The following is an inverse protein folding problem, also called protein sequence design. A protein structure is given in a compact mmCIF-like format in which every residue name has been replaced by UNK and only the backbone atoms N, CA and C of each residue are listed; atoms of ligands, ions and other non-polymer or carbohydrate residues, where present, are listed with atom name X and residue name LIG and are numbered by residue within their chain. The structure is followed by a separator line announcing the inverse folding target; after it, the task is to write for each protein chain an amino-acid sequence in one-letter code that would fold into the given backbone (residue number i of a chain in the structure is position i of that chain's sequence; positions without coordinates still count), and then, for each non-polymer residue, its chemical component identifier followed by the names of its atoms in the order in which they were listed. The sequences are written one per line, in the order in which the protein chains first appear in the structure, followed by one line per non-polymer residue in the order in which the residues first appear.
data_IF_880739790261
#
_entry.id   IF_880739790261
#
_cell.length_a   1.000
_cell.length_b   1.000
_cell.length_c   1.000
_cell.angle_alpha   90.00
_cell.angle_beta   90.00
_cell.angle_gamma   90.00
#
_symmetry.space_group_name_H-M   'P 1'
#
loop_
_entity.id
_entity.type
_entity.pdbx_description
1 polymer ?
#
# COMPACT_ATOMS: atom_id res chain seq x y z
N UNK A 1 -18.02 20.97 5.55
CA UNK A 1 -17.75 19.28 5.20
C UNK A 1 -15.98 18.69 5.84
N UNK A 2 -16.67 17.49 6.44
CA UNK A 2 -15.05 17.19 7.37
C UNK A 2 -14.13 16.08 6.22
N UNK A 3 -13.51 16.56 6.79
CA UNK A 3 -12.19 15.49 5.73
C UNK A 3 -11.85 14.50 6.66
N UNK A 4 -12.65 13.59 6.24
CA UNK A 4 -12.93 11.79 7.18
C UNK A 4 -13.96 11.04 6.05
N UNK A 5 -13.17 9.85 5.89
CA UNK A 5 -14.00 8.62 5.88
C UNK A 5 -14.51 8.09 6.21
N UNK A 6 -15.86 7.47 6.18
CA UNK A 6 -16.41 6.57 7.10
C UNK A 6 -16.76 5.10 6.48
N UNK A 7 -16.66 4.54 7.35
CA UNK A 7 -17.46 3.31 6.61
C UNK A 7 -17.80 2.55 7.35
N UNK A 8 -19.13 1.96 7.05
CA UNK A 8 -20.43 1.58 8.06
C UNK A 8 -19.99 -0.11 7.80
N UNK A 9 -20.65 -1.31 8.53
CA UNK A 9 -21.08 -2.53 8.71
C UNK A 9 -21.34 -3.16 7.63
N UNK A 10 -22.68 -2.26 6.66
CA UNK A 10 -22.40 -3.14 5.75
C UNK A 10 -21.96 -2.73 4.52
N UNK A 11 -20.23 -2.36 4.62
CA UNK A 11 -19.51 -1.87 3.51
C UNK A 11 -19.69 -0.99 3.11
N UNK A 12 -20.82 0.57 2.88
CA UNK A 12 -20.94 1.61 2.95
C UNK A 12 -19.71 2.59 2.82
N UNK A 13 -18.87 2.91 2.21
CA UNK A 13 -17.75 4.60 2.15
C UNK A 13 -18.42 5.36 1.97
N UNK A 14 -18.24 6.52 2.61
CA UNK A 14 -18.45 7.75 2.92
C UNK A 14 -17.28 8.85 2.71
N UNK A 15 -16.92 9.47 1.79
CA UNK A 15 -16.57 10.31 1.67
C UNK A 15 -16.32 12.14 1.96
N UNK A 16 -15.52 12.71 2.64
CA UNK A 16 -15.79 14.09 3.18
C UNK A 16 -17.08 14.74 3.25
N UNK A 17 -17.97 13.96 4.40
CA UNK A 17 -19.25 13.89 4.37
C UNK A 17 -19.59 15.67 5.54
N UNK A 18 -20.72 15.82 5.70
CA UNK A 18 -20.93 16.91 6.56
C UNK A 18 -21.28 16.10 7.79
N UNK A 19 -21.39 17.15 8.82
CA UNK A 19 -21.58 16.68 10.43
C UNK A 19 -22.90 16.06 10.19
N UNK A 20 -24.30 16.92 9.75
CA UNK A 20 -25.30 16.27 10.20
C UNK A 20 -25.46 15.02 9.44
N UNK A 21 -25.05 14.76 8.35
CA UNK A 21 -24.53 13.46 7.62
C UNK A 21 -24.16 12.60 8.61
N UNK A 22 -22.52 12.68 9.19
CA UNK A 22 -22.65 11.70 10.06
C UNK A 22 -23.44 11.35 11.28
N UNK A 23 -23.85 12.67 12.08
CA UNK A 23 -25.28 12.42 13.14
C UNK A 23 -25.61 11.16 12.64
N UNK A 24 -26.54 10.95 11.04
CA UNK A 24 -27.46 10.77 10.45
C UNK A 24 -26.84 8.97 10.70
N UNK A 25 -25.48 9.17 10.26
CA UNK A 25 -25.08 7.50 9.91
C UNK A 25 -25.29 6.92 11.59
N UNK A 26 -24.35 7.63 12.56
CA UNK A 26 -24.32 6.72 14.12
C UNK A 26 -26.14 6.81 14.60
N UNK A 27 -27.08 7.77 14.21
CA UNK A 27 -28.07 7.06 14.96
C UNK A 27 -29.23 6.20 13.43
N UNK A 28 -28.21 5.70 12.65
CA UNK A 28 -28.70 4.28 11.91
C UNK A 28 -28.31 3.17 12.61
N UNK A 29 -27.21 2.97 13.47
CA UNK A 29 -26.64 2.29 13.68
C UNK A 29 -27.56 1.22 15.30
N UNK A 30 -27.57 -0.21 15.28
CA UNK A 30 -28.39 -0.70 16.50
C UNK A 30 -29.15 -1.78 15.92
N UNK A 31 -29.49 -1.92 14.65
CA UNK A 31 -30.18 -3.10 13.90
C UNK A 31 -28.84 -4.41 13.77
N UNK A 32 -29.18 -5.63 13.46
CA UNK A 32 -28.67 -6.84 13.28
C UNK A 32 -27.52 -6.81 12.42
N UNK A 33 -27.98 -5.42 10.77
CA UNK A 33 -26.89 -5.50 9.62
C UNK A 33 -26.60 -4.08 9.62
N UNK A 34 -26.60 -3.24 10.57
CA UNK A 34 -25.83 -1.77 10.93
C UNK A 34 -25.13 -1.65 12.66
N UNK A 35 -24.47 -2.14 12.98
CA UNK A 35 -24.05 -2.56 14.25
C UNK A 35 -23.12 -1.46 14.99
N UNK A 36 -21.91 -1.36 13.18
CA UNK A 36 -20.91 0.00 13.24
C UNK A 36 -20.26 0.52 12.44
N UNK A 37 -19.79 1.39 13.00
CA UNK A 37 -19.24 2.54 11.75
C UNK A 37 -18.05 2.83 12.38
N UNK A 38 -16.58 2.91 11.39
CA UNK A 38 -15.63 3.86 11.66
C UNK A 38 -15.21 5.08 10.93
N UNK A 39 -14.54 5.52 11.88
CA UNK A 39 -14.48 6.67 10.53
C UNK A 39 -12.44 7.46 10.94
N UNK A 40 -12.15 7.66 10.08
CA UNK A 40 -10.92 7.98 9.21
C UNK A 40 -10.68 9.50 9.30
N UNK A 41 -9.35 10.13 9.03
CA UNK A 41 -9.45 11.58 8.76
C UNK A 41 -9.05 11.06 7.63
N UNK A 42 -8.81 12.20 6.37
CA UNK A 42 -8.51 12.30 5.23
C UNK A 42 -7.07 13.27 5.55
N UNK A 43 -5.91 12.67 5.15
CA UNK A 43 -5.54 11.80 4.41
C UNK A 43 -5.63 10.60 5.48
N UNK A 44 -5.63 9.77 5.31
CA UNK A 44 -6.04 8.28 6.21
C UNK A 44 -4.72 7.73 6.70
N UNK A 45 -4.63 8.10 8.06
CA UNK A 45 -3.45 7.64 9.40
C UNK A 45 -4.51 6.41 9.23
N UNK A 46 -4.12 4.91 9.26
CA UNK A 46 -4.50 3.68 10.11
C UNK A 46 -4.42 3.50 11.22
N UNK A 47 -3.69 4.71 11.89
CA UNK A 47 -2.94 4.39 13.19
C UNK A 47 -4.08 5.29 13.95
N UNK A 48 -5.02 6.20 13.46
CA UNK A 48 -5.80 7.23 14.16
C UNK A 48 -7.41 7.27 13.67
N UNK A 49 -8.25 6.53 13.91
CA UNK A 49 -9.88 6.49 13.92
C UNK A 49 -10.34 6.61 15.56
N UNK A 50 -11.76 7.14 15.28
CA UNK A 50 -12.64 6.75 16.30
C UNK A 50 -13.94 5.42 15.39
N UNK A 51 -14.38 4.81 15.96
CA UNK A 51 -14.95 3.96 15.89
C UNK A 51 -16.10 3.72 16.70
N UNK A 52 -17.47 3.45 16.58
CA UNK A 52 -18.44 3.08 17.21
C UNK A 52 -19.12 1.98 17.06
N UNK A 53 -19.47 1.11 18.33
CA UNK A 53 -20.61 0.13 18.22
C UNK A 53 -21.88 0.09 18.62
N UNK A 54 -22.89 -0.33 18.70
CA UNK A 54 -24.17 -0.12 18.90
C UNK A 54 -24.68 -1.09 19.09
N UNK A 55 -25.89 -2.14 19.81
CA UNK A 55 -27.39 -2.56 19.71
C UNK A 55 -28.26 -2.59 19.99
N UNK A 56 -29.05 -2.26 19.59
CA UNK A 56 -30.25 -2.09 20.24
C UNK A 56 -30.81 -2.25 21.77
N UNK A 57 -30.59 -1.34 22.27
CA UNK A 57 -31.17 -1.56 23.16
C UNK A 57 -30.21 -1.69 24.83
N UNK A 58 -28.48 -1.36 24.18
CA UNK A 58 -27.41 -1.09 24.33
C UNK A 58 -27.30 0.31 24.96
N UNK A 59 -25.92 0.65 25.61
CA UNK A 59 -25.02 1.83 25.23
C UNK A 59 -24.02 1.73 24.07
N UNK A 60 -23.74 3.02 23.90
CA UNK A 60 -22.76 2.80 22.57
C UNK A 60 -21.67 2.92 22.83
N UNK A 61 -20.84 1.79 22.23
CA UNK A 61 -19.53 1.52 23.07
C UNK A 61 -18.85 2.26 21.81
N UNK A 62 -17.81 3.66 22.16
CA UNK A 62 -17.29 4.49 21.81
C UNK A 62 -15.89 4.05 21.86
N UNK A 63 -15.25 4.07 20.86
CA UNK A 63 -13.27 3.89 20.64
C UNK A 63 -12.73 4.87 20.04
N UNK A 64 -11.39 5.07 20.56
CA UNK A 64 -10.48 5.81 19.01
C UNK A 64 -9.61 5.45 19.44
N UNK A 65 -8.42 5.24 18.08
CA UNK A 65 -7.00 4.81 18.60
C UNK A 65 -6.45 6.67 18.38
N UNK A 66 -5.24 6.87 19.08
CA UNK A 66 -4.68 8.17 18.82
C UNK A 66 -3.00 7.44 18.59
N UNK A 67 -2.78 6.64 17.53
CA UNK A 67 -1.56 6.16 17.09
C UNK A 67 -0.91 4.86 16.71
N UNK A 68 -0.66 4.41 18.10
CA UNK A 68 0.03 2.95 18.37
C UNK A 68 -1.30 1.93 18.53
N UNK A 69 -0.31 0.22 18.48
CA UNK A 69 -1.58 -0.80 19.13
C UNK A 69 -2.25 -0.25 20.39
N UNK A 70 -0.99 0.07 21.32
CA UNK A 70 -0.89 0.42 22.95
C UNK A 70 -2.05 1.87 23.45
N UNK A 71 -1.94 2.94 22.22
CA UNK A 71 -2.99 3.96 22.24
C UNK A 71 -4.56 3.79 21.58
N UNK A 72 -4.90 2.67 22.36
CA UNK A 72 -6.50 2.28 21.78
C UNK A 72 -7.45 2.46 23.09
N UNK A 73 -8.72 3.54 23.35
CA UNK A 73 -9.25 3.68 24.30
C UNK A 73 -10.82 3.08 24.29
N UNK A 74 -11.43 2.82 25.12
CA UNK A 74 -12.80 2.86 25.07
C UNK A 74 -13.82 3.41 25.75
N UNK A 75 -14.63 4.07 25.65
CA UNK A 75 -16.10 4.36 26.89
C UNK A 75 -17.48 3.78 25.82
N UNK A 76 -18.38 3.85 27.26
CA UNK A 76 -19.57 3.65 27.11
C UNK A 76 -20.31 5.00 27.27
N UNK A 77 -21.29 5.26 25.79
CA UNK A 77 -21.76 6.38 25.92
C UNK A 77 -23.20 6.17 25.84
N UNK A 78 -24.18 6.91 26.46
CA UNK A 78 -25.27 6.21 26.87
C UNK A 78 -26.49 6.87 25.58
N UNK A 79 -26.15 8.30 24.29
CA UNK A 79 -27.12 8.39 23.90
C UNK A 79 -26.45 8.77 22.27
N UNK A 80 -27.00 8.59 21.29
CA UNK A 80 -26.53 8.82 19.87
C UNK A 80 -25.99 10.26 19.77
N UNK A 81 -26.82 11.47 20.29
CA UNK A 81 -26.21 12.62 19.73
C UNK A 81 -24.76 12.64 20.86
N UNK A 82 -24.78 12.42 21.90
CA UNK A 82 -23.62 12.51 22.56
C UNK A 82 -22.03 11.79 21.89
N UNK A 83 -22.56 10.52 21.04
CA UNK A 83 -21.28 9.98 20.26
C UNK A 83 -20.89 10.60 19.04
N UNK A 84 -22.28 11.34 18.44
CA UNK A 84 -22.07 12.00 16.92
C UNK A 84 -21.66 13.43 17.38
N UNK A 85 -22.01 14.11 18.47
CA UNK A 85 -20.85 15.17 18.85
C UNK A 85 -19.80 15.15 18.88
N UNK A 86 -19.15 13.54 19.95
CA UNK A 86 -17.48 13.34 20.38
C UNK A 86 -16.49 13.30 18.77
N UNK A 87 -18.26 12.13 18.05
CA UNK A 87 -17.02 11.99 16.65
C UNK A 87 -16.86 13.12 15.50
N UNK A 88 -17.81 14.07 15.46
CA UNK A 88 -17.70 15.86 14.90
C UNK A 88 -16.66 15.84 14.93
N UNK A 89 -16.13 16.23 16.83
CA UNK A 89 -15.28 16.81 17.08
C UNK A 89 -14.08 16.38 17.05
N UNK A 90 -13.88 15.36 17.55
CA UNK A 90 -12.66 14.44 17.01
C UNK A 90 -12.69 14.45 15.52
N UNK A 91 -13.46 14.22 14.53
CA UNK A 91 -12.98 14.64 12.93
C UNK A 91 -12.92 15.85 12.41
N UNK A 92 -13.16 16.99 13.16
CA UNK A 92 -12.37 18.39 13.28
C UNK A 92 -11.10 18.53 13.72
N UNK A 93 -10.65 17.67 14.48
CA UNK A 93 -9.24 18.03 15.39
C UNK A 93 -9.61 19.29 16.53
N UNK A 94 -11.18 19.52 17.06
CA UNK A 94 -11.17 20.50 18.14
C UNK A 94 -10.56 19.72 19.45
N UNK A 95 -9.80 20.80 20.30
CA UNK A 95 -9.28 20.66 21.47
C UNK A 95 -10.52 20.36 22.38
N UNK A 96 -10.76 19.39 23.04
CA UNK A 96 -11.59 18.81 24.12
C UNK A 96 -12.87 18.04 23.51
N UNK A 97 -12.77 17.37 22.51
CA UNK A 97 -13.57 16.67 21.49
C UNK A 97 -13.83 15.47 22.71
N UNK A 98 -12.96 14.78 23.22
CA UNK A 98 -12.98 13.91 24.37
C UNK A 98 -13.35 14.34 26.22
N UNK A 99 -13.77 15.41 26.54
CA UNK A 99 -13.72 16.22 27.18
C UNK A 99 -15.25 15.35 28.42
N UNK A 100 -15.69 15.28 29.27
CA UNK A 100 -16.28 14.67 29.69
C UNK A 100 -16.84 13.20 30.18
N UNK A 101 -15.92 12.58 29.20
CA UNK A 101 -16.15 10.86 28.48
C UNK A 101 -15.03 10.23 29.68
N UNK A 102 -15.44 9.49 30.34
CA UNK A 102 -14.10 8.40 30.96
C UNK A 102 -13.65 7.44 30.19
N UNK A 103 -12.46 7.81 29.32
CA UNK A 103 -11.85 6.82 28.89
C UNK A 103 -11.09 5.60 29.50
N UNK A 104 -11.04 4.75 29.00
CA UNK A 104 -10.25 3.65 29.87
C UNK A 104 -9.53 2.87 28.39
N UNK A 105 -8.06 2.98 28.69
CA UNK A 105 -7.14 2.56 27.96
C UNK A 105 -7.53 0.92 27.70
N UNK A 106 -7.93 0.82 26.53
CA UNK A 106 -7.46 -1.05 26.34
C UNK A 106 -6.56 -1.38 26.26
N UNK A 107 -5.95 -2.74 27.09
CA UNK A 107 -4.99 -3.55 26.79
C UNK A 107 -5.13 -4.53 25.97
N UNK A 108 -4.63 -3.87 24.70
CA UNK A 108 -4.32 -4.43 23.70
C UNK A 108 -3.04 -5.53 23.45
N UNK A 109 -1.87 -5.52 24.63
CA UNK A 109 -0.51 -5.86 24.76
C UNK A 109 -0.66 -6.86 23.87
N UNK A 110 0.05 -7.06 22.58
CA UNK A 110 0.17 -8.00 22.12
C UNK A 110 1.40 -8.99 21.95
N UNK A 111 1.56 -10.04 22.80
CA UNK A 111 2.81 -10.93 22.53
C UNK A 111 3.64 -10.95 21.79
N UNK A 112 4.97 -10.98 22.33
CA UNK A 112 6.01 -10.68 21.45
C UNK A 112 6.56 -12.18 20.93
N UNK A 113 6.16 -12.22 19.14
CA UNK A 113 6.20 -13.04 18.42
C UNK A 113 7.83 -13.62 18.53
N UNK A 114 7.89 -15.33 18.72
CA UNK A 114 8.86 -16.11 18.88
C UNK A 114 10.44 -15.62 17.81
N UNK A 115 11.39 -15.01 18.67
CA UNK A 115 12.50 -14.83 18.16
C UNK A 115 12.72 -15.28 16.35
N UNK A 116 12.62 -16.84 15.91
CA UNK A 116 13.25 -17.13 15.12
C UNK A 116 12.20 -16.50 14.01
N UNK A 117 10.72 -17.02 14.58
CA UNK A 117 9.88 -16.19 13.81
C UNK A 117 10.06 -14.66 13.41
N UNK A 118 10.25 -14.50 14.31
CA UNK A 118 10.22 -12.49 14.21
C UNK A 118 11.48 -12.18 13.51
N UNK A 119 12.92 -12.97 13.27
CA UNK A 119 13.41 -12.62 12.65
C UNK A 119 13.37 -12.63 10.57
N UNK A 120 12.98 -13.22 10.82
CA UNK A 120 12.68 -14.22 9.25
C UNK A 120 11.61 -13.10 9.11
N UNK A 121 10.21 -12.87 9.53
CA UNK A 121 8.85 -12.20 8.61
C UNK A 121 10.02 -10.86 9.14
N UNK A 122 10.84 -10.16 10.07
CA UNK A 122 11.47 -8.92 9.95
C UNK A 122 12.16 -8.60 8.59
N UNK A 123 12.99 -10.02 8.10
CA UNK A 123 14.37 -9.60 6.94
C UNK A 123 12.94 -9.93 5.68
N UNK A 124 11.72 -10.27 5.76
CA UNK A 124 10.90 -10.91 4.19
C UNK A 124 9.90 -9.41 4.55
N UNK A 125 9.91 -8.85 5.67
CA UNK A 125 8.66 -8.06 5.37
C UNK A 125 9.77 -6.67 5.00
N UNK A 126 11.56 -6.11 5.59
CA UNK A 126 11.94 -5.61 5.07
C UNK A 126 12.39 -5.22 3.12
N UNK A 127 12.44 -5.88 2.80
CA UNK A 127 12.77 -6.81 2.12
C UNK A 127 11.26 -6.23 1.04
N UNK A 128 10.18 -6.34 1.02
CA UNK A 128 8.45 -5.91 0.59
C UNK A 128 8.75 -4.25 0.61
N UNK A 129 9.21 -3.81 1.71
CA UNK A 129 9.36 -2.32 1.86
C UNK A 129 10.18 -1.39 0.81
N UNK A 130 11.62 -2.11 0.81
CA UNK A 130 12.61 -1.54 -0.54
C UNK A 130 12.22 -1.99 -1.89
N UNK A 131 11.34 -3.34 -2.03
CA UNK A 131 10.06 -3.10 -3.27
C UNK A 131 9.37 -1.71 -3.33
N UNK A 132 8.35 -1.51 -2.14
CA UNK A 132 7.88 -0.22 -1.93
C UNK A 132 6.68 0.04 -2.96
N UNK A 133 6.24 -1.14 -3.10
CA UNK A 133 4.76 -1.45 -3.94
C UNK A 133 3.54 -1.98 -3.09
N UNK A 134 3.82 -2.33 -2.00
CA UNK A 134 2.77 -2.67 -1.00
C UNK A 134 1.93 -1.73 0.30
N UNK A 135 0.92 -1.61 0.38
CA UNK A 135 0.95 -0.88 1.49
C UNK A 135 0.70 -1.96 2.77
N UNK A 136 0.89 -0.45 3.48
CA UNK A 136 0.90 -1.13 5.10
C UNK A 136 -0.24 -2.15 5.30
N UNK A 137 -1.24 -2.56 4.80
CA UNK A 137 -2.36 -3.63 5.18
C UNK A 137 -1.56 -4.88 4.56
N UNK A 138 -1.46 -4.77 2.81
CA UNK A 138 -0.94 -6.00 1.96
C UNK A 138 0.46 -6.44 2.67
N UNK A 139 1.48 -5.41 3.15
CA UNK A 139 2.52 -5.53 4.17
C UNK A 139 1.96 -6.55 5.42
N UNK A 140 1.17 -6.30 6.14
CA UNK A 140 0.40 -7.01 7.49
C UNK A 140 0.42 -8.32 7.23
N UNK A 141 -0.73 -8.62 6.10
CA UNK A 141 -0.95 -9.73 5.53
C UNK A 141 -0.30 -10.77 5.08
N UNK A 142 0.92 -10.53 4.21
CA UNK A 142 2.01 -11.06 3.62
C UNK A 142 3.31 -11.39 4.92
N UNK A 143 3.42 -10.63 5.97
CA UNK A 143 3.78 -10.68 7.46
C UNK A 143 3.28 -11.69 8.18
N UNK A 144 2.03 -12.13 8.24
CA UNK A 144 1.01 -12.75 8.87
C UNK A 144 1.00 -14.32 8.11
N UNK A 145 0.97 -14.25 6.79
CA UNK A 145 1.27 -15.57 5.98
C UNK A 145 2.17 -16.06 5.96
N UNK A 146 3.39 -15.20 5.63
CA UNK A 146 4.89 -15.58 5.51
C UNK A 146 4.93 -17.23 6.33
N UNK A 147 4.90 -17.69 7.43
CA UNK A 147 5.60 -18.78 7.76
C UNK A 147 4.36 -19.65 8.10
N UNK A 148 2.85 -19.30 7.81
CA UNK A 148 1.77 -20.23 7.38
C UNK A 148 2.45 -21.34 7.13
N UNK A 149 2.02 -22.90 7.97
CA UNK A 149 2.65 -24.15 7.08
C UNK A 149 1.37 -25.20 7.80
N UNK A 150 0.31 -25.37 7.15
CA UNK A 150 -0.90 -26.12 7.71
C UNK A 150 -1.48 -25.39 8.67
N UNK A 151 -1.26 -25.81 9.79
CA UNK A 151 -1.97 -25.05 11.46
C UNK A 151 -1.15 -24.55 11.85
N UNK A 152 0.37 -24.56 11.39
CA UNK A 152 1.22 -23.76 12.53
C UNK A 152 1.19 -22.01 11.85
N UNK A 153 1.05 -21.51 13.04
CA UNK A 153 0.79 -19.79 12.43
C UNK A 153 1.34 -19.30 13.62
N UNK A 154 3.02 -19.09 13.38
CA UNK A 154 3.81 -18.33 14.74
C UNK A 154 3.32 -17.06 14.72
N UNK A 155 2.93 -15.99 13.74
CA UNK A 155 2.54 -14.75 13.39
C UNK A 155 1.30 -14.40 13.28
N UNK A 156 0.53 -13.99 14.28
CA UNK A 156 -0.61 -13.59 14.58
C UNK A 156 -1.39 -12.37 13.57
N UNK A 157 -2.28 -12.19 12.70
CA UNK A 157 -2.84 -10.67 12.54
C UNK A 157 -2.42 -9.49 13.64
N UNK A 158 -2.38 -8.93 15.02
CA UNK A 158 -2.10 -8.12 15.92
C UNK A 158 -0.58 -8.17 15.52
N UNK A 159 0.16 -9.12 15.83
CA UNK A 159 1.82 -9.08 15.71
C UNK A 159 2.57 -8.47 14.78
N UNK A 160 1.51 -9.49 13.22
CA UNK A 160 1.81 -9.03 11.88
C UNK A 160 1.73 -6.84 11.90
N UNK A 161 0.72 -6.73 12.27
CA UNK A 161 0.45 -5.43 12.71
C UNK A 161 1.72 -4.37 13.14
N UNK A 162 2.03 -4.91 14.22
CA UNK A 162 2.68 -4.11 15.33
C UNK A 162 4.16 -3.93 14.44
N UNK A 163 4.18 -5.16 13.92
CA UNK A 163 6.21 -5.60 13.28
C UNK A 163 6.23 -4.30 11.92
N UNK A 164 4.62 -4.76 11.29
CA UNK A 164 4.86 -3.92 9.98
C UNK A 164 5.03 -2.25 10.29
N UNK A 165 3.96 -1.59 11.19
CA UNK A 165 4.05 -0.56 11.42
C UNK A 165 5.54 0.12 12.18
N UNK A 166 6.49 -0.73 12.73
CA UNK A 166 7.35 -0.05 13.41
C UNK A 166 8.69 -0.45 12.42
N UNK A 167 8.53 -0.93 10.93
CA UNK A 167 9.46 -1.43 10.31
C UNK A 167 8.80 -0.06 8.96
N UNK A 168 7.55 0.10 8.77
CA UNK A 168 7.33 1.48 8.09
C UNK A 168 7.64 2.59 8.61
N UNK A 169 7.66 2.70 9.91
CA UNK A 169 8.06 3.80 10.65
C UNK A 169 9.86 4.31 10.51
N UNK A 170 10.17 3.20 10.38
CA UNK A 170 11.90 3.11 10.18
C UNK A 170 11.93 3.78 8.44
N UNK A 171 11.45 2.79 8.11
CA UNK A 171 11.82 3.59 6.39
C UNK A 171 11.03 4.61 5.88
N UNK A 172 10.12 5.57 6.79
CA UNK A 172 9.88 6.74 6.66
C UNK A 172 10.82 7.92 6.92
N UNK A 173 11.60 7.55 7.90
CA UNK A 173 12.70 8.20 8.73
C UNK A 173 13.76 7.84 7.88
N UNK A 174 14.16 7.06 6.97
CA UNK A 174 15.02 6.82 6.13
C UNK A 174 14.73 7.55 4.74
N UNK A 175 13.69 7.50 4.61
CA UNK A 175 13.15 8.77 3.49
C UNK A 175 13.20 10.05 3.22
N UNK A 176 12.88 10.55 4.66
CA UNK A 176 13.19 11.89 4.92
C UNK A 176 14.25 12.03 4.90
N UNK A 177 15.60 11.17 4.86
CA UNK A 177 17.07 11.80 4.65
C UNK A 177 17.62 11.69 2.77
N UNK A 178 16.38 11.31 1.76
CA UNK A 178 16.46 10.90 0.44
C UNK A 178 15.92 12.83 0.06
N UNK A 179 17.22 12.89 -0.95
CA UNK A 179 17.69 14.52 -1.58
C UNK A 179 16.96 13.92 -2.58
N UNK A 180 16.15 14.41 -3.55
CA UNK A 180 16.13 14.75 -5.18
C UNK A 180 15.21 13.79 -5.47
N UNK A 181 14.84 13.51 -6.97
CA UNK A 181 14.30 12.62 -6.98
C UNK A 181 14.77 11.34 -7.74
N UNK A 182 14.26 10.58 -7.48
CA UNK A 182 15.02 8.67 -7.06
C UNK A 182 14.49 8.43 -8.40
N UNK A 183 15.57 7.31 -8.91
CA UNK A 183 15.18 6.56 -9.98
C UNK A 183 13.66 5.96 -10.28
N UNK A 184 13.06 5.15 -9.19
CA UNK A 184 11.80 4.99 -9.70
C UNK A 184 11.24 5.71 -9.82
N UNK A 185 11.32 7.34 -9.25
CA UNK A 185 10.17 8.49 -9.48
C UNK A 185 10.28 8.60 -11.39
N UNK A 186 11.74 8.60 -11.91
CA UNK A 186 11.95 8.78 -13.08
C UNK A 186 11.63 7.85 -14.01
N UNK A 187 11.60 6.79 -13.77
CA UNK A 187 10.62 5.51 -14.44
C UNK A 187 9.44 5.75 -14.93
N UNK A 188 8.79 5.86 -13.40
CA UNK A 188 7.42 6.47 -13.19
C UNK A 188 6.83 7.43 -14.33
N UNK A 189 7.51 8.33 -14.29
CA UNK A 189 7.25 9.79 -15.21
C UNK A 189 7.69 9.51 -16.60
N UNK A 190 8.47 8.57 -16.71
CA UNK A 190 8.77 7.96 -18.27
C UNK A 190 7.89 7.22 -18.72
N UNK A 191 7.19 5.73 -17.68
CA UNK A 191 6.32 5.61 -18.51
C UNK A 191 4.91 6.07 -18.78
N UNK A 192 4.45 7.08 -17.48
CA UNK A 192 3.72 8.28 -17.75
C UNK A 192 3.49 9.10 -19.02
N UNK A 193 5.09 9.52 -19.63
CA UNK A 193 4.91 9.93 -20.93
C UNK A 193 4.85 8.79 -21.84
N UNK A 194 4.93 7.95 -22.25
CA UNK A 194 4.89 6.78 -22.85
C UNK A 194 3.16 6.27 -23.37
N UNK A 195 2.76 6.32 -22.33
CA UNK A 195 1.20 6.26 -21.97
C UNK A 195 0.03 7.61 -22.81
N UNK A 196 0.71 8.76 -22.75
CA UNK A 196 0.72 10.00 -24.10
C UNK A 196 1.10 9.40 -25.47
N UNK A 197 1.85 8.85 -25.42
CA UNK A 197 2.36 8.61 -26.63
C UNK A 197 1.66 7.28 -27.12
N UNK A 198 0.64 6.35 -26.44
CA UNK A 198 0.13 5.87 -26.81
C UNK A 198 0.90 4.07 -26.64
N UNK A 199 1.80 3.93 -26.16
CA UNK A 199 2.59 2.95 -25.85
C UNK A 199 1.76 2.48 -24.26
N UNK A 200 1.27 1.57 -24.13
CA UNK A 200 0.86 1.02 -22.68
C UNK A 200 1.90 0.72 -21.68
N UNK A 201 2.34 1.67 -20.96
CA UNK A 201 3.08 0.91 -19.73
C UNK A 201 2.77 0.65 -18.32
N UNK A 202 3.08 -0.25 -17.80
CA UNK A 202 2.52 -0.82 -16.43
C UNK A 202 3.94 -0.84 -15.47
N UNK A 203 4.28 -0.01 -14.40
CA UNK A 203 5.16 -0.32 -13.53
C UNK A 203 4.43 -1.71 -12.35
N UNK A 204 5.32 -2.43 -11.85
CA UNK A 204 5.08 -3.80 -10.92
C UNK A 204 4.13 -4.45 -11.33
N UNK A 205 3.68 -5.05 -13.17
CA UNK A 205 2.77 -5.34 -13.53
C UNK A 205 2.65 -6.85 -13.61
N UNK A 206 1.60 -7.93 -12.56
CA UNK A 206 1.59 -9.19 -12.53
C UNK A 206 2.81 -9.61 -12.20
N UNK A 207 3.12 -10.97 -11.36
CA UNK A 207 3.42 -11.60 -10.99
C UNK A 207 4.59 -12.03 -11.66
N UNK A 208 4.45 -12.56 -12.62
CA UNK A 208 5.85 -13.10 -13.68
C UNK A 208 5.27 -12.60 -15.23
N UNK A 209 6.83 -12.80 -15.83
CA UNK A 209 6.60 -12.18 -17.62
C UNK A 209 5.32 -12.87 -18.50
N UNK A 210 5.27 -13.93 -17.84
CA UNK A 210 3.89 -14.59 -18.82
C UNK A 210 2.37 -14.45 -18.35
N UNK A 211 1.98 -13.89 -17.19
CA UNK A 211 0.88 -13.13 -16.82
C UNK A 211 0.99 -11.85 -17.30
N UNK A 212 2.18 -10.98 -16.99
CA UNK A 212 2.17 -9.70 -17.87
C UNK A 212 1.49 -9.69 -19.55
N UNK A 213 2.56 -10.26 -20.08
CA UNK A 213 2.48 -10.46 -21.26
C UNK A 213 1.23 -11.11 -21.56
N UNK A 214 0.40 -11.93 -21.01
CA UNK A 214 -1.28 -12.39 -21.25
C UNK A 214 -2.30 -11.08 -21.18
N UNK A 215 -1.85 -10.53 -19.79
CA UNK A 215 -2.86 -9.47 -18.93
C UNK A 215 -2.51 -7.87 -19.52
N UNK A 216 -1.50 -7.41 -20.53
CA UNK A 216 -1.03 -6.37 -20.62
C UNK A 216 -1.69 -5.77 -21.68
N UNK A 217 -2.36 -6.31 -22.56
CA UNK A 217 -2.96 -5.79 -23.69
C UNK A 217 -4.29 -5.01 -23.13
N UNK A 218 -4.83 -5.89 -22.09
CA UNK A 218 -6.14 -5.59 -21.44
C UNK A 218 -6.28 -4.24 -20.44
N UNK A 219 -4.54 -3.87 -20.09
CA UNK A 219 -4.31 -2.71 -19.11
C UNK A 219 -4.05 -1.80 -19.68
N UNK A 220 -4.23 -1.15 -21.22
CA UNK A 220 -4.46 0.04 -21.39
C UNK A 220 -5.04 0.24 -22.18
N UNK A 221 -5.27 1.51 -23.11
CA UNK A 221 -6.05 2.03 -24.50
C UNK A 221 -6.43 0.76 -25.72
N UNK A 222 -7.37 0.31 -25.98
CA UNK A 222 -7.39 -0.19 -27.15
C UNK A 222 -6.86 -0.15 -28.78
N UNK A 223 -6.40 1.61 -28.44
CA UNK A 223 -5.50 2.34 -29.48
C UNK A 223 -4.12 2.22 -29.22
N UNK A 224 -3.62 1.30 -28.31
CA UNK A 224 -2.27 1.61 -28.18
C UNK A 224 -1.42 0.80 -28.95
N UNK A 225 -0.34 1.34 -29.69
CA UNK A 225 0.77 0.16 -30.85
C UNK A 225 1.14 -0.30 -29.98
N UNK A 226 1.47 -0.33 -28.77
CA UNK A 226 2.53 -1.50 -27.87
C UNK A 226 2.50 -1.37 -26.46
N UNK A 227 3.20 -1.53 -25.87
CA UNK A 227 3.28 -1.51 -24.53
C UNK A 227 4.88 -1.44 -24.02
N UNK A 228 5.19 -1.60 -22.40
CA UNK A 228 6.19 -1.92 -22.17
C UNK A 228 6.03 -2.17 -20.53
N UNK A 229 6.47 -3.18 -19.53
CA UNK A 229 6.30 -3.03 -17.75
C UNK A 229 7.05 -3.72 -17.67
N UNK A 230 7.30 -4.23 -15.80
CA UNK A 230 7.92 -4.69 -15.32
C UNK A 230 7.07 -5.53 -14.04
N UNK A 231 7.30 -6.85 -13.97
CA UNK A 231 6.84 -7.66 -12.93
C UNK A 231 7.25 -7.34 -11.81
N UNK A 232 6.53 -8.00 -10.95
CA UNK A 232 6.91 -8.02 -9.55
C UNK A 232 8.60 -8.33 -9.20
N UNK A 233 8.80 -9.78 -9.84
CA UNK A 233 10.15 -10.46 -9.21
C UNK A 233 11.28 -9.49 -9.97
N UNK A 234 10.85 -8.68 -10.68
CA UNK A 234 11.82 -7.35 -11.54
C UNK A 234 12.13 -6.45 -10.94
N UNK A 235 11.06 -5.75 -10.09
CA UNK A 235 11.73 -4.79 -8.76
C UNK A 235 12.28 -5.62 -7.59
N UNK A 236 11.43 -7.08 -7.19
CA UNK A 236 12.28 -7.23 -6.39
C UNK A 236 13.75 -7.94 -6.64
N UNK A 237 14.27 -8.12 -7.64
CA UNK A 237 15.65 -8.06 -8.57
C UNK A 237 16.31 -6.69 -7.95
N UNK A 238 15.74 -5.33 -8.51
CA UNK A 238 16.10 -4.71 -8.38
C UNK A 238 16.43 -3.77 -6.96
N UNK A 239 15.38 -4.35 -6.21
CA UNK A 239 15.24 -4.13 -4.77
C UNK A 239 16.18 -4.65 -4.40
N UNK A 240 16.91 -6.27 -3.96
CA UNK A 240 17.79 -7.45 -3.65
C UNK A 240 19.06 -6.54 -4.53
N UNK A 241 19.13 -5.80 -4.99
CA UNK A 241 20.98 -5.59 -5.54
C UNK A 241 21.21 -5.01 -4.50
N UNK A 242 20.58 -3.88 -3.35
CA UNK A 242 20.86 -3.39 -2.09
C UNK A 242 21.42 -4.09 -0.99
N UNK A 243 21.33 -5.74 -1.07
CA UNK A 243 22.11 -6.49 -0.69
C UNK A 243 21.45 -7.52 0.45
N UNK A 244 19.77 -7.73 -0.10
CA UNK A 244 19.03 -9.05 0.70
C UNK A 244 19.80 -10.38 0.18
N UNK A 245 20.03 -11.43 1.72
CA UNK A 245 20.40 -12.46 1.63
C UNK A 245 19.30 -13.84 0.83
N UNK A 246 17.72 -13.07 1.42
CA UNK A 246 16.41 -14.30 1.05
C UNK A 246 16.16 -14.34 -0.41
N UNK A 247 16.51 -12.88 -1.12
CA UNK A 247 16.21 -12.86 -2.42
C UNK A 247 17.37 -13.59 -3.42
N UNK A 248 18.23 -14.72 -3.14
CA UNK A 248 19.11 -15.37 -3.65
C UNK A 248 18.43 -15.80 -5.20
N UNK A 249 17.45 -16.32 -5.24
CA UNK A 249 16.46 -16.63 -6.54
C UNK A 249 16.46 -15.50 -7.33
N UNK A 250 16.35 -14.20 -6.85
CA UNK A 250 16.39 -13.07 -7.47
C UNK A 250 17.74 -13.05 -8.12
N UNK A 251 19.11 -13.03 -7.49
CA UNK A 251 20.59 -12.96 -8.43
C UNK A 251 20.34 -13.37 -10.01
N UNK A 252 19.62 -14.26 -10.31
CA UNK A 252 19.84 -15.00 -11.60
C UNK A 252 19.51 -13.39 -12.18
N UNK A 253 18.81 -12.69 -11.98
CA UNK A 253 17.93 -11.77 -12.96
C UNK A 253 19.24 -10.36 -13.08
N UNK A 254 19.72 -10.17 -12.22
CA UNK A 254 21.14 -9.13 -12.08
C UNK A 254 20.59 -7.68 -10.86
N UNK A 255 21.37 -7.12 -11.16
CA UNK A 255 21.37 -5.93 -10.49
C UNK A 255 20.94 -4.86 -10.72
N UNK A 256 20.50 -5.14 -11.52
CA UNK A 256 19.55 -3.79 -12.82
C UNK A 256 17.61 -4.09 -12.74
N UNK A 257 16.74 -3.53 -13.22
CA UNK A 257 15.52 -3.59 -13.83
C UNK A 257 15.33 -4.16 -15.16
N UNK A 258 14.76 -5.43 -15.14
CA UNK A 258 14.16 -5.98 -16.94
C UNK A 258 13.13 -5.30 -17.46
N UNK A 259 12.85 -4.24 -18.03
CA UNK A 259 11.55 -4.24 -18.99
C UNK A 259 11.30 -4.74 -20.21
N UNK A 260 10.15 -5.56 -20.64
CA UNK A 260 9.72 -6.45 -21.36
C UNK A 260 8.85 -5.32 -21.96
N UNK A 261 9.07 -5.60 -23.40
CA UNK A 261 8.09 -4.45 -24.28
C UNK A 261 7.82 -5.40 -25.56
N UNK A 262 6.91 -4.60 -25.83
CA UNK A 262 6.51 -5.60 -27.70
C UNK A 262 5.37 -4.49 -28.54
N UNK A 263 5.47 -4.57 -29.86
CA UNK A 263 4.05 -4.31 -30.63
C UNK A 263 2.62 -5.40 -29.94
N UNK A 264 1.54 -4.50 -30.24
CA UNK A 264 0.27 -5.36 -30.22
C UNK A 264 -0.33 -5.80 -31.50
N UNK A 265 0.73 -5.41 -32.70
CA UNK A 265 0.50 -5.99 -34.01
C UNK A 265 1.62 -7.61 -34.14
N UNK A 266 2.13 -8.37 -32.79
CA UNK A 266 2.77 -9.30 -32.78
C UNK A 266 4.72 -8.75 -33.92
N UNK A 267 4.59 -7.75 -34.63
CA UNK A 267 5.42 -7.44 -35.74
C UNK A 267 7.00 -7.46 -34.90
N UNK A 268 7.67 -8.16 -35.44
CA UNK A 268 9.10 -7.59 -34.78
C UNK A 268 9.81 -6.15 -35.19
N UNK A 269 9.00 -5.69 -36.62
CA UNK A 269 9.58 -3.98 -36.76
C UNK A 269 8.32 -2.99 -35.38
N UNK A 270 7.30 -3.18 -35.29
CA UNK A 270 6.87 -2.75 -34.12
C UNK A 270 7.65 -2.69 -32.89
N UNK A 271 7.70 -4.19 -32.61
CA UNK A 271 8.66 -4.74 -31.50
C UNK A 271 9.61 -3.82 -31.58
N UNK A 272 10.75 -3.71 -32.22
CA UNK A 272 11.65 -2.96 -32.39
C UNK A 272 11.67 -1.35 -32.14
N UNK A 273 10.45 -0.83 -32.71
CA UNK A 273 10.65 0.54 -32.64
C UNK A 273 9.72 1.00 -31.19
N UNK A 274 8.92 0.68 -30.58
CA UNK A 274 8.76 0.41 -29.35
C UNK A 274 10.04 0.15 -28.07
N UNK A 275 10.57 -0.97 -28.21
CA UNK A 275 11.62 -0.58 -27.48
C UNK A 275 12.69 0.32 -27.81
N UNK A 276 13.10 0.54 -29.06
CA UNK A 276 13.62 2.10 -29.55
C UNK A 276 12.97 3.54 -28.85
N UNK A 277 11.76 3.49 -28.50
CA UNK A 277 11.18 4.68 -28.56
C UNK A 277 11.30 4.56 -26.43
N UNK A 278 10.87 3.11 -26.14
CA UNK A 278 11.24 3.19 -24.33
C UNK A 278 12.58 3.61 -24.16
N UNK A 279 13.87 2.91 -24.65
CA UNK A 279 15.43 3.20 -24.60
C UNK A 279 15.55 4.37 -24.49
N UNK A 280 14.97 5.23 -25.69
CA UNK A 280 15.14 6.45 -26.13
C UNK A 280 14.39 7.93 -24.78
N UNK A 281 13.15 7.37 -24.19
CA UNK A 281 12.50 7.80 -23.08
C UNK A 281 13.46 8.13 -21.65
N UNK A 282 13.91 6.67 -21.46
CA UNK A 282 14.99 6.10 -20.22
C UNK A 282 16.13 7.00 -20.20
N UNK A 283 16.90 6.75 -21.01
CA UNK A 283 18.11 7.70 -21.41
C UNK A 283 17.62 9.16 -21.72
N UNK A 284 16.97 9.34 -22.21
CA UNK A 284 16.12 11.27 -21.96
C UNK A 284 16.07 11.55 -20.44
N UNK A 285 15.58 10.47 -19.72
CA UNK A 285 15.48 10.91 -18.06
C UNK A 285 16.72 10.85 -17.53
N UNK A 286 18.13 10.27 -18.06
CA UNK A 286 19.44 10.01 -17.56
C UNK A 286 19.36 8.42 -16.57
N UNK A 287 18.53 7.94 -17.40
CA UNK A 287 18.89 6.65 -16.91
C UNK A 287 19.17 5.27 -17.55
N UNK A 288 20.57 4.75 -17.70
CA UNK A 288 21.30 4.01 -17.93
C UNK A 288 20.53 2.64 -18.37
N UNK A 289 20.36 2.81 -19.83
CA UNK A 289 20.18 1.58 -20.67
C UNK A 289 20.77 0.75 -21.57
N UNK A 290 20.56 -0.37 -21.34
CA UNK A 290 21.11 -1.82 -22.07
C UNK A 290 20.09 -2.33 -22.79
N UNK A 291 20.33 -2.40 -24.16
CA UNK A 291 19.58 -2.82 -25.39
C UNK A 291 20.55 -3.42 -26.20
N UNK A 292 20.05 -4.60 -26.59
CA UNK A 292 21.23 -5.04 -28.11
C UNK A 292 20.48 -4.31 -29.35
N UNK A 293 18.87 -3.59 -29.12
CA UNK A 293 18.11 -3.41 -30.57
C UNK A 293 17.40 -4.69 -31.39
N UNK A 294 17.27 -5.87 -30.72
CA UNK A 294 16.87 -6.75 -30.82
C UNK A 294 15.69 -7.05 -30.24
N UNK A 295 14.21 -7.23 -31.11
CA UNK A 295 12.85 -7.51 -30.51
C UNK A 295 12.73 -8.89 -29.63
N UNK A 296 13.42 -9.79 -29.76
CA UNK A 296 13.39 -10.66 -28.80
C UNK A 296 14.34 -11.12 -27.55
N UNK A 297 15.31 -9.71 -27.29
CA UNK A 297 15.65 -9.26 -25.96
C UNK A 297 15.04 -8.13 -24.83
N UNK A 298 14.98 -8.37 -23.49
CA UNK A 298 14.36 -7.50 -22.98
C UNK A 298 15.82 -6.11 -23.07
N UNK A 299 14.67 -4.95 -22.43
CA UNK A 299 15.91 -3.78 -21.99
C UNK A 299 16.21 -3.82 -20.93
N UNK A 300 17.21 -3.29 -20.31
CA UNK A 300 17.56 -3.64 -18.58
C UNK A 300 18.13 -2.36 -18.52
N UNK A 301 17.73 -2.00 -17.07
CA UNK A 301 18.41 0.08 -16.92
C UNK A 301 19.09 -0.95 -15.56
N UNK A 302 20.67 -0.54 -15.85
CA UNK A 302 21.39 -0.79 -15.21
C UNK A 302 22.66 0.03 -15.01
N UNK A 303 23.54 1.07 -13.95
CA UNK A 303 23.41 0.25 -12.80
C UNK A 303 22.12 1.45 -12.11
N UNK A 304 21.29 1.20 -11.64
CA UNK A 304 20.16 1.62 -10.99
C UNK A 304 20.07 1.95 -9.75
N UNK A 305 19.92 2.90 -9.27
CA UNK A 305 19.71 3.11 -7.63
C UNK A 305 18.07 3.14 -6.90
N UNK A 306 17.70 1.99 -6.24
CA UNK A 306 16.30 1.96 -6.54
C UNK A 306 16.02 2.05 -4.83
N UNK A 307 15.37 3.66 -5.12
CA UNK A 307 14.92 4.28 -3.81
C UNK A 307 13.00 4.82 -3.89
N UNK A 308 12.29 3.59 -4.21
CA UNK A 308 11.46 3.81 -4.59
C UNK A 308 10.62 4.17 -3.24
N UNK A 309 9.79 5.67 -3.17
CA UNK A 309 9.37 5.86 -1.82
C UNK A 309 7.93 5.17 -1.36
N UNK A 310 7.42 5.11 -0.58
CA UNK A 310 6.37 4.87 0.33
C UNK A 310 5.33 5.42 -0.23
N UNK A 311 4.08 5.70 -0.70
CA UNK A 311 2.78 6.06 -0.89
C UNK A 311 1.60 5.48 -0.28
N UNK A 312 1.66 4.81 0.46
CA UNK A 312 0.32 4.81 1.87
C UNK A 312 0.08 3.14 1.88
#
# INVERSE_FOLDING_TARGET
MLAIRVTTEPGEAYERISAPRLTELVGRIGPDDDQFLIVERIPQDQDFFIQVWHETGGDYQLEHRAGGPGDHFQSMVATEDRVAEIMVGWSRGEEGWDAGVEWKRLDLTVPEIEERARVQVEEHVRELLAVGYLTRVQLAEAAEEWLVKGDYRPVSKPQAWELVHRLWQERLEEQAGWEGETDPERIEAVFTALEEQGITARAHFACCRNCGLSEIRGAGSEDARGFVFFHSQCSEGAAAGMGSPLLERSRELGEGLTLMYGGFDGSAETTTAVGSEVTAALAGAGLPVEWSGSPDESITVEPLDWRKRLTG
#
